data_IF_161395394731
#
_entry.id   IF_161395394731
#
_cell.length_a   1.000
_cell.length_b   1.000
_cell.length_c   1.000
_cell.angle_alpha   90.00
_cell.angle_beta   90.00
_cell.angle_gamma   90.00
#
_symmetry.space_group_name_H-M   'P 1'
#
loop_
_entity.id
_entity.type
_entity.pdbx_description
1 polymer ?
#
# COMPACT_ATOMS: atom_id res chain seq x y z
N UNK A 1 1.38 -20.58 16.86
CA UNK A 1 1.96 -21.23 15.88
C UNK A 1 2.37 -20.23 14.61
N UNK A 2 3.53 -20.50 14.36
CA UNK A 2 4.17 -19.34 13.79
C UNK A 2 4.32 -17.71 14.12
N UNK A 3 6.03 -17.46 14.78
CA UNK A 3 5.75 -16.19 15.06
C UNK A 3 6.37 -15.08 14.27
N UNK A 4 6.09 -14.01 14.46
CA UNK A 4 6.48 -12.70 13.60
C UNK A 4 7.61 -12.21 14.26
N UNK A 5 8.67 -12.09 14.50
CA UNK A 5 10.01 -11.02 14.75
C UNK A 5 10.39 -10.54 13.40
N UNK A 6 10.92 -9.45 14.04
CA UNK A 6 11.06 -7.89 13.06
C UNK A 6 10.61 -7.62 12.16
N UNK A 7 9.59 -6.41 12.86
CA UNK A 7 9.05 -5.51 12.30
C UNK A 7 8.12 -6.00 10.79
N UNK A 8 6.65 -6.16 10.75
CA UNK A 8 5.99 -6.44 9.79
C UNK A 8 5.54 -5.40 9.17
N UNK A 9 6.23 -5.11 7.65
CA UNK A 9 6.45 -4.49 7.07
C UNK A 9 4.65 -4.39 6.26
N UNK A 10 3.79 -3.29 5.87
CA UNK A 10 2.67 -3.84 5.28
C UNK A 10 2.89 -2.54 3.93
N UNK A 11 2.26 -3.22 3.00
CA UNK A 11 1.98 -2.55 1.53
C UNK A 11 1.11 -0.94 1.95
N UNK A 12 0.76 0.22 1.54
CA UNK A 12 0.20 1.24 1.40
C UNK A 12 0.15 1.37 -0.19
N UNK A 13 -0.95 1.47 -0.33
CA UNK A 13 -1.38 1.70 -1.42
C UNK A 13 -2.47 2.46 -2.09
N UNK A 14 -2.99 3.48 -3.02
CA UNK A 14 -4.22 4.31 -2.90
C UNK A 14 -5.36 3.60 -3.29
N UNK A 15 -7.04 3.69 -3.57
CA UNK A 15 -7.33 2.95 -4.74
C UNK A 15 -7.77 3.22 -6.02
N UNK A 16 -6.71 3.59 -6.78
CA UNK A 16 -6.44 3.52 -8.03
C UNK A 16 -6.96 2.32 -8.82
N UNK A 17 -7.38 2.14 -9.80
CA UNK A 17 -8.54 0.88 -10.45
C UNK A 17 -7.14 0.09 -10.79
N UNK A 18 -5.71 0.09 -11.19
CA UNK A 18 -5.00 -0.86 -11.14
C UNK A 18 -4.68 -1.66 -9.89
N UNK A 19 -4.61 -0.93 -8.83
CA UNK A 19 -4.18 -1.31 -7.53
C UNK A 19 -5.33 -2.23 -6.93
N UNK A 20 -6.65 -1.89 -7.30
CA UNK A 20 -7.59 -2.74 -6.82
C UNK A 20 -7.88 -3.82 -8.02
N UNK A 21 -7.15 -3.76 -9.00
CA UNK A 21 -7.83 -4.86 -9.82
C UNK A 21 -7.47 -6.57 -9.03
N UNK A 22 -8.54 -7.15 -9.87
CA UNK A 22 -8.50 -8.55 -9.55
C UNK A 22 -7.19 -9.27 -9.65
N UNK A 23 -6.84 -8.75 -11.35
CA UNK A 23 -5.14 -9.11 -11.35
C UNK A 23 -4.35 -8.86 -9.97
N UNK A 24 -3.89 -7.48 -9.45
CA UNK A 24 -3.25 -6.97 -8.82
C UNK A 24 -3.66 -7.50 -7.45
N UNK A 25 -4.73 -7.94 -7.39
CA UNK A 25 -5.35 -8.35 -5.69
C UNK A 25 -4.96 -9.96 -5.78
N UNK A 26 -5.30 -10.25 -6.94
CA UNK A 26 -4.69 -12.00 -6.73
C UNK A 26 -2.95 -12.17 -6.79
N UNK A 27 -2.11 -11.14 -7.23
CA UNK A 27 -0.47 -11.40 -7.00
C UNK A 27 -0.30 -11.45 -5.63
N UNK A 28 -1.16 -9.61 -5.17
CA UNK A 28 -0.24 -9.75 -3.63
C UNK A 28 -1.20 -10.65 -2.99
N UNK A 29 -1.73 -11.48 -2.91
CA UNK A 29 -2.23 -12.59 -2.13
C UNK A 29 -1.15 -13.60 -2.51
N UNK A 30 -0.91 -13.97 -3.79
CA UNK A 30 0.31 -15.50 -4.59
C UNK A 30 1.59 -14.85 -4.03
N UNK A 31 1.87 -13.95 -4.03
CA UNK A 31 3.02 -13.33 -3.38
C UNK A 31 3.19 -12.86 -1.71
N UNK A 32 2.47 -13.17 -0.94
CA UNK A 32 2.14 -12.82 0.66
C UNK A 32 2.25 -11.59 1.48
N UNK A 33 2.01 -11.10 0.28
CA UNK A 33 2.09 -8.85 0.23
C UNK A 33 1.18 -8.56 1.27
N UNK A 34 1.41 -8.26 2.22
CA UNK A 34 0.54 -7.95 3.40
C UNK A 34 0.21 -6.43 2.74
N UNK A 35 -1.24 -6.28 3.51
CA UNK A 35 -1.79 -4.92 2.51
C UNK A 35 -2.20 -4.00 3.53
N UNK A 36 -2.40 -2.59 3.22
CA UNK A 36 -3.10 -2.18 4.79
C UNK A 36 -4.13 -1.99 4.19
N UNK A 37 -5.48 -1.67 4.97
CA UNK A 37 -6.71 -1.34 4.69
C UNK A 37 -6.58 0.18 4.65
N UNK A 38 -6.08 1.09 4.28
CA UNK A 38 -6.10 2.50 3.89
C UNK A 38 -7.40 3.15 2.88
N UNK A 39 -7.67 4.52 3.34
CA UNK A 39 -8.61 4.83 2.60
C UNK A 39 -8.13 5.53 1.22
N UNK A 40 -9.13 5.14 0.22
CA UNK A 40 -9.19 5.61 -1.20
C UNK A 40 -9.41 6.82 -1.45
N UNK A 41 -8.42 7.55 -2.17
CA UNK A 41 -8.86 9.09 -2.28
C UNK A 41 -8.59 10.06 -1.40
N UNK A 42 -7.67 10.00 -0.67
CA UNK A 42 -7.30 10.86 0.67
C UNK A 42 -5.17 10.89 0.13
N UNK A 43 -5.19 11.87 -0.54
CA UNK A 43 -4.13 12.57 -0.71
C UNK A 43 -3.32 13.33 0.48
N UNK A 44 -3.76 13.78 0.95
CA UNK A 44 -3.79 14.82 2.10
C UNK A 44 -2.53 13.19 3.39
N UNK A 45 -3.22 12.28 3.03
CA UNK A 45 -3.19 11.72 3.91
C UNK A 45 -1.74 10.19 3.55
N UNK A 46 -1.49 10.08 2.06
CA UNK A 46 -0.89 9.68 1.58
C UNK A 46 0.58 9.77 1.43
N UNK A 47 1.52 9.50 2.19
CA UNK A 47 2.95 9.87 2.47
C UNK A 47 3.26 10.07 1.53
N UNK A 48 3.37 9.44 0.34
CA UNK A 48 4.15 9.79 -0.69
C UNK A 48 4.11 11.40 -1.78
N UNK A 49 2.72 11.51 -1.60
CA UNK A 49 2.04 12.60 -2.11
C UNK A 49 2.84 14.01 -1.02
N UNK A 50 2.95 13.89 0.09
CA UNK A 50 3.87 14.84 0.82
C UNK A 50 5.33 14.55 0.44
N UNK A 51 5.61 13.95 0.12
CA UNK A 51 7.17 13.71 -0.91
C UNK A 51 7.60 13.92 -1.88
N UNK A 52 6.55 13.98 -2.73
CA UNK A 52 6.54 14.48 -3.89
C UNK A 52 6.38 15.80 -3.76
N UNK A 53 5.72 16.64 -2.77
CA UNK A 53 5.05 18.10 -2.53
C UNK A 53 6.58 18.54 -2.12
N UNK A 54 7.59 18.15 -1.48
CA UNK A 54 9.05 18.44 -1.00
C UNK A 54 10.59 18.39 -1.96
N UNK A 55 9.81 17.44 -3.59
CA UNK A 55 10.41 17.35 -4.18
C UNK A 55 10.40 18.22 -5.47
N UNK A 56 9.41 18.69 -5.30
CA UNK A 56 8.89 19.56 -6.75
C UNK A 56 9.05 21.09 -6.32
N UNK A 57 9.49 21.38 -5.36
CA UNK A 57 10.23 22.73 -4.01
C UNK A 57 11.47 22.79 -4.81
#
# INVERSE_FOLDING_TARGET
EVGGSARDFSLVEDGNRIHISAYNCQFKLNNNIITSDWPGYSPDLNPIENLWCTLKR
#
